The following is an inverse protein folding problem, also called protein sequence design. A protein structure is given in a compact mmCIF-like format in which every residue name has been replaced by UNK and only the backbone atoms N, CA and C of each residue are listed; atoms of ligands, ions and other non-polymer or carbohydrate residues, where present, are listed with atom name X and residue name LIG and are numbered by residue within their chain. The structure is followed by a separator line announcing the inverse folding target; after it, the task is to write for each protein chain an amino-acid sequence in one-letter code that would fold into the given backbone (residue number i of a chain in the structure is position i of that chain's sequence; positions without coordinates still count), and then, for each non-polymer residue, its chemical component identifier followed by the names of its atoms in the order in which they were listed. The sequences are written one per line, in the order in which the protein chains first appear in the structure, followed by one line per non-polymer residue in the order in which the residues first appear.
data_IF_004086520584
#
_entry.id   IF_004086520584
#
_cell.length_a   1.000
_cell.length_b   1.000
_cell.length_c   1.000
_cell.angle_alpha   90.00
_cell.angle_beta   90.00
_cell.angle_gamma   90.00
#
_symmetry.space_group_name_H-M   'P 1'
#
loop_
_entity.id
_entity.type
_entity.pdbx_description
1 polymer ?
#
# COMPACT_ATOMS: atom_id res chain seq x y z
N UNK A 1 -4.81 19.89 14.89
CA UNK A 1 -4.55 19.12 14.89
C UNK A 1 -5.39 18.13 13.90
N UNK A 2 -6.26 17.39 14.13
CA UNK A 2 -6.81 16.70 13.46
C UNK A 2 -7.01 16.99 11.71
N UNK A 3 -7.26 18.10 11.22
CA UNK A 3 -7.02 18.32 9.49
C UNK A 3 -5.46 18.60 9.38
N UNK A 4 -4.43 18.35 10.61
CA UNK A 4 -3.39 18.42 10.11
C UNK A 4 -2.75 16.84 9.99
N UNK A 5 -3.01 15.62 11.30
CA UNK A 5 -2.98 14.51 10.49
C UNK A 5 -3.88 13.92 9.20
N UNK A 6 -5.09 14.65 8.85
CA UNK A 6 -5.24 14.49 7.29
C UNK A 6 -4.29 14.73 6.26
N UNK A 7 -4.29 15.87 6.31
CA UNK A 7 -3.15 16.35 5.33
C UNK A 7 -1.95 15.58 5.38
N UNK A 8 -1.44 15.32 6.43
CA UNK A 8 -0.18 14.21 6.61
C UNK A 8 -0.52 12.84 5.27
N UNK A 9 -1.74 12.66 5.77
CA UNK A 9 -2.61 11.41 5.38
C UNK A 9 -2.41 11.57 3.38
N UNK A 10 -3.02 12.82 2.88
CA UNK A 10 -3.39 13.13 1.76
C UNK A 10 -2.06 13.22 1.01
N UNK A 11 -1.23 13.52 2.11
CA UNK A 11 0.32 13.93 1.02
C UNK A 11 0.86 12.82 0.97
N UNK A 12 0.69 11.72 1.99
CA UNK A 12 1.25 10.09 1.76
C UNK A 12 0.53 9.50 0.33
N UNK A 13 -1.11 9.45 0.39
CA UNK A 13 -1.64 9.06 -0.75
C UNK A 13 -1.53 9.66 -1.89
N UNK A 14 -1.15 11.06 -2.02
CA UNK A 14 -0.69 11.57 -3.51
C UNK A 14 0.86 11.59 -3.61
N UNK A 15 1.63 11.02 -3.22
CA UNK A 15 3.00 10.51 -4.05
C UNK A 15 3.90 11.85 -3.17
N UNK A 16 3.19 12.90 -2.23
CA UNK A 16 4.64 13.82 -2.06
C UNK A 16 5.97 12.96 -1.16
N UNK A 17 7.19 13.34 -1.63
CA UNK A 17 8.15 12.98 -1.29
C UNK A 17 8.08 12.63 0.38
N UNK A 18 8.73 11.77 0.69
CA UNK A 18 8.21 11.14 2.19
C UNK A 18 9.12 12.34 3.23
N UNK A 19 9.87 12.30 2.74
CA UNK A 19 11.34 13.52 3.81
C UNK A 19 10.41 14.65 4.32
N UNK A 20 9.43 15.30 2.81
CA UNK A 20 8.01 16.31 3.39
C UNK A 20 7.56 15.80 4.02
N UNK A 21 6.85 14.91 3.90
CA UNK A 21 5.58 14.15 4.88
C UNK A 21 6.66 14.03 6.49
N UNK A 22 7.52 13.16 6.18
CA UNK A 22 8.24 13.38 7.37
C UNK A 22 8.21 14.21 8.14
N UNK A 23 9.01 15.66 7.89
CA UNK A 23 9.29 16.79 8.13
C UNK A 23 7.71 17.46 9.18
N UNK A 24 6.54 16.86 8.17
CA UNK A 24 5.44 17.54 8.72
C UNK A 24 4.95 16.83 9.79
N UNK A 25 4.88 15.72 9.86
CA UNK A 25 4.13 14.40 10.70
C UNK A 25 5.35 15.01 12.40
N UNK A 26 6.53 14.88 12.42
CA UNK A 26 7.51 15.24 12.90
C UNK A 26 7.18 16.64 13.81
N UNK A 27 7.06 17.74 12.93
CA UNK A 27 5.73 18.80 13.57
C UNK A 27 4.74 18.97 14.19
N UNK A 28 4.27 18.40 13.68
CA UNK A 28 2.61 18.08 14.28
C UNK A 28 2.75 16.96 15.42
N UNK A 29 3.86 16.36 15.61
CA UNK A 29 3.82 15.06 17.00
C UNK A 29 4.42 16.04 18.23
N UNK A 30 5.11 16.55 17.68
CA UNK A 30 5.83 17.74 19.05
C UNK A 30 4.92 18.76 19.32
N UNK A 31 3.66 19.44 18.44
CA UNK A 31 2.73 20.17 18.84
C UNK A 31 1.72 19.39 19.79
N UNK A 32 1.58 17.79 19.44
CA UNK A 32 0.47 17.10 19.98
C UNK A 32 1.25 16.51 21.14
N UNK A 33 2.37 16.53 21.22
CA UNK A 33 2.85 16.16 22.97
C UNK A 33 2.55 17.55 24.08
N UNK A 34 2.97 18.45 23.35
CA UNK A 34 2.99 19.77 23.63
C UNK A 34 1.42 20.26 24.22
N UNK A 35 0.03 19.98 23.57
CA UNK A 35 -1.41 19.89 23.84
C UNK A 35 -1.98 18.70 24.69
N UNK A 36 -1.20 17.85 25.25
CA UNK A 36 -1.50 16.48 25.81
C UNK A 36 -2.99 15.67 25.23
N UNK A 37 -2.93 15.92 23.75
CA UNK A 37 -3.46 15.50 22.35
C UNK A 37 -3.74 13.53 22.66
N UNK A 38 -3.58 12.76 23.36
CA UNK A 38 -3.90 11.75 22.93
C UNK A 38 -4.04 10.67 21.81
N UNK A 39 -5.30 10.82 22.05
CA UNK A 39 -6.21 9.51 20.77
C UNK A 39 -5.55 10.02 18.85
N UNK A 40 -5.39 11.39 19.08
CA UNK A 40 -4.90 11.54 17.33
C UNK A 40 -3.10 11.08 17.35
N UNK A 41 -2.76 11.56 18.64
CA UNK A 41 -1.55 11.23 18.65
C UNK A 41 -0.83 10.24 17.95
N UNK A 42 -1.27 9.15 19.07
CA UNK A 42 -0.80 7.41 18.29
C UNK A 42 -1.12 7.00 16.83
N UNK A 43 -2.28 7.78 16.45
CA UNK A 43 -2.52 7.12 14.90
C UNK A 43 -1.32 8.00 14.04
N UNK A 44 -0.97 9.13 14.39
CA UNK A 44 0.08 10.15 13.91
C UNK A 44 1.14 9.66 14.13
N UNK A 45 1.82 8.53 15.11
CA UNK A 45 3.09 8.28 15.51
C UNK A 45 2.77 7.31 14.17
N UNK A 46 1.63 5.96 14.01
CA UNK A 46 1.64 4.53 13.41
C UNK A 46 1.73 5.64 12.08
N UNK A 47 1.57 6.36 11.42
CA UNK A 47 1.65 7.31 10.06
C UNK A 47 3.10 7.83 10.10
N UNK A 48 3.96 8.22 11.04
CA UNK A 48 5.41 8.30 10.64
C UNK A 48 5.82 7.25 11.06
N UNK A 49 5.98 6.52 11.77
CA UNK A 49 6.85 5.06 11.93
C UNK A 49 6.64 4.48 10.41
N UNK A 50 5.48 4.09 9.99
CA UNK A 50 5.07 3.68 8.44
C UNK A 50 5.79 4.32 7.69
N UNK A 51 6.20 5.66 7.58
CA UNK A 51 6.97 7.27 6.69
C UNK A 51 8.42 6.48 6.72
N UNK A 52 8.69 6.72 8.06
CA UNK A 52 9.78 6.50 8.43
C UNK A 52 10.83 4.89 7.71
N UNK A 53 9.93 3.77 7.90
CA UNK A 53 10.49 2.68 7.36
C UNK A 53 10.31 2.88 6.28
N UNK A 54 9.82 3.21 5.17
CA UNK A 54 9.73 3.31 3.76
C UNK A 54 11.07 4.17 3.43
N UNK A 55 11.00 5.24 4.11
CA UNK A 55 12.61 5.90 4.31
C UNK A 55 14.06 4.93 4.49
N UNK A 56 13.58 3.95 4.37
CA UNK A 56 14.55 3.00 5.45
C UNK A 56 15.52 3.67 6.39
N UNK A 57 14.60 4.22 7.57
CA UNK A 57 14.93 4.61 8.79
C UNK A 57 14.87 3.30 9.92
N UNK A 58 13.86 2.44 9.20
CA UNK A 58 14.03 0.98 10.40
C UNK A 58 14.45 0.20 9.70
N UNK A 59 15.10 -0.67 10.90
CA UNK A 59 15.20 -2.48 10.41
C UNK A 59 14.80 -3.15 9.05
N UNK A 60 13.55 -3.58 9.85
CA UNK A 60 12.82 -4.17 8.96
C UNK A 60 11.23 -3.12 8.68
N UNK A 61 11.22 -3.30 7.32
CA UNK A 61 9.95 -1.93 6.65
C UNK A 61 9.05 -2.02 6.81
N UNK A 62 8.38 -3.38 7.04
CA UNK A 62 7.20 -3.95 7.51
C UNK A 62 6.70 -4.36 8.94
N UNK A 63 7.40 -3.65 9.68
CA UNK A 63 7.39 -3.34 11.30
C UNK A 63 7.52 -2.49 11.80
N UNK A 64 6.18 -2.02 11.88
CA UNK A 64 6.19 -0.26 12.67
C UNK A 64 6.45 -0.15 14.17
N UNK A 65 7.79 -0.77 14.19
CA UNK A 65 8.87 -0.49 14.99
C UNK A 65 10.17 0.64 15.34
N UNK A 66 10.07 1.59 15.85
CA UNK A 66 11.09 2.08 15.69
C UNK A 66 11.00 3.59 16.59
N UNK A 67 11.55 4.62 16.03
CA UNK A 67 11.97 5.92 16.99
C UNK A 67 10.69 6.28 17.75
N UNK A 68 9.57 6.24 16.17
CA UNK A 68 8.16 7.07 16.94
C UNK A 68 7.26 6.34 17.60
N UNK A 69 7.45 4.65 17.62
CA UNK A 69 6.45 3.69 18.27
C UNK A 69 6.94 2.28 18.53
N UNK A 70 6.30 1.42 18.93
CA UNK A 70 6.83 0.33 18.89
C UNK A 70 4.85 -0.58 18.63
N UNK A 71 5.50 -1.19 17.76
CA UNK A 71 3.93 -2.19 17.12
C UNK A 71 3.75 -2.78 18.24
N UNK A 72 4.20 -4.09 18.66
CA UNK A 72 3.31 -4.70 19.94
C UNK A 72 3.24 -4.02 20.62
N UNK A 73 4.03 -3.27 21.42
CA UNK A 73 3.18 -2.25 22.65
C UNK A 73 1.96 -1.68 22.53
N UNK A 74 1.66 -0.93 20.79
CA UNK A 74 0.46 -0.38 20.67
C UNK A 74 -0.50 -0.96 21.02
N UNK A 75 -0.22 -2.13 19.86
CA UNK A 75 -1.35 -3.04 19.52
C UNK A 75 -1.58 -4.09 20.87
N UNK A 76 -0.91 -4.20 21.73
CA UNK A 76 -1.85 -4.41 23.52
C UNK A 76 -2.29 -3.88 24.28
N UNK A 77 -1.64 -2.48 23.95
CA UNK A 77 -2.55 -1.11 24.78
C UNK A 77 -4.02 -0.83 23.81
N UNK A 78 -3.68 -0.87 22.25
CA UNK A 78 -5.58 -0.97 21.54
C UNK A 78 -6.34 -1.93 21.71
N UNK A 79 -5.99 -3.41 22.17
CA UNK A 79 -6.89 -4.01 23.00
C UNK A 79 -6.90 -4.27 24.03
N UNK A 80 -6.21 -3.77 25.04
CA UNK A 80 -6.81 -3.15 26.33
C UNK A 80 -7.75 -2.37 26.86
N UNK A 81 -7.34 -1.60 25.58
CA UNK A 81 -8.62 -0.08 25.81
C UNK A 81 -9.70 -0.63 25.21
N UNK A 82 -9.48 -1.95 24.36
CA UNK A 82 -10.61 -2.06 23.02
C UNK A 82 -10.87 -0.55 22.60
N UNK A 83 -10.05 0.19 21.94
CA UNK A 83 -9.77 1.19 20.58
C UNK A 83 -10.43 0.78 19.88
N UNK A 84 -10.96 -0.04 18.91
CA UNK A 84 -11.05 -0.76 17.85
C UNK A 84 -10.57 0.23 16.57
N UNK A 85 -11.09 1.31 16.26
CA UNK A 85 -11.03 2.41 15.18
C UNK A 85 -9.60 2.36 15.33
N UNK A 86 -8.87 2.39 15.96
CA UNK A 86 -7.01 2.50 16.16
C UNK A 86 -6.59 1.61 15.87
N UNK A 87 -6.51 0.16 16.56
CA UNK A 87 -6.46 -0.99 16.40
C UNK A 87 -6.56 -1.50 14.29
N UNK A 88 -7.76 -1.50 14.11
CA UNK A 88 -8.15 -1.59 12.62
C UNK A 88 -7.36 -0.50 12.03
N UNK A 89 -6.92 0.41 12.36
CA UNK A 89 -5.65 1.85 11.42
C UNK A 89 -4.29 0.73 11.77
N UNK A 90 -3.69 0.49 12.87
CA UNK A 90 -2.59 -0.05 12.91
C UNK A 90 -2.45 -1.21 11.99
N UNK A 91 -3.51 -2.19 12.11
CA UNK A 91 -3.48 -3.30 11.79
C UNK A 91 -3.10 -2.76 9.95
N UNK A 92 -4.37 -1.86 9.66
CA UNK A 92 -4.22 -1.83 8.04
C UNK A 92 -2.90 -1.47 7.23
N UNK A 93 -2.27 -0.25 8.22
CA UNK A 93 -0.51 -0.05 8.15
C UNK A 93 -0.06 -0.98 8.07
N UNK A 94 -0.02 -2.21 9.15
CA UNK A 94 0.52 -3.09 8.47
C UNK A 94 0.62 -4.18 7.71
N UNK A 95 -0.76 -4.27 7.14
CA UNK A 95 -0.90 -4.94 6.18
C UNK A 95 -0.77 -4.29 4.85
N UNK A 96 -1.01 -2.67 4.93
CA UNK A 96 -0.50 -2.52 3.54
C UNK A 96 1.29 -2.34 3.06
N UNK A 97 1.67 -2.15 4.16
CA UNK A 97 3.19 -2.55 4.16
C UNK A 97 3.78 -3.58 3.63
N UNK A 98 2.88 -4.66 3.94
CA UNK A 98 3.64 -6.29 3.94
C UNK A 98 3.26 -6.69 2.66
N UNK A 99 1.59 -5.89 1.73
CA UNK A 99 1.84 -6.11 0.66
C UNK A 99 2.55 -5.35 -0.09
N UNK A 100 3.12 -4.10 0.34
CA UNK A 100 4.28 -3.19 -0.60
C UNK A 100 5.35 -4.12 -0.56
N UNK A 101 5.42 -5.08 0.39
CA UNK A 101 7.19 -5.62 0.00
C UNK A 101 7.08 -7.49 -0.20
N UNK A 102 5.43 -7.27 -0.54
CA UNK A 102 5.40 -8.41 -0.95
C UNK A 102 5.36 -9.84 0.03
N UNK A 103 5.34 -10.00 1.13
CA UNK A 103 5.17 -10.15 2.43
C UNK A 103 3.72 -10.91 2.20
N UNK A 104 3.26 -11.54 1.61
CA UNK A 104 2.19 -12.27 1.23
C UNK A 104 1.29 -12.72 2.86
N UNK A 105 2.12 -13.62 3.32
CA UNK A 105 1.92 -14.13 4.40
C UNK A 105 1.64 -13.80 5.25
N UNK A 106 2.44 -12.74 5.76
CA UNK A 106 1.90 -11.79 7.07
C UNK A 106 0.40 -10.63 6.80
N UNK A 107 0.54 -10.14 5.44
CA UNK A 107 -0.18 -9.74 5.05
C UNK A 107 -1.78 -10.25 4.73
N UNK A 108 -1.81 -11.49 4.66
CA UNK A 108 -3.40 -12.44 4.55
C UNK A 108 -3.56 -12.38 5.77
N UNK A 109 -1.91 -12.50 7.14
CA UNK A 109 -2.31 -12.94 8.66
C UNK A 109 -3.30 -11.53 9.02
N UNK A 110 -3.03 -10.09 8.36
CA UNK A 110 -3.11 -9.24 9.25
C UNK A 110 -5.00 -8.63 8.64
N UNK A 111 -4.77 -9.11 6.99
CA UNK A 111 -6.06 -8.76 6.78
C UNK A 111 -7.47 -10.02 6.83
N UNK A 112 -7.14 -10.88 7.09
CA UNK A 112 -7.86 -12.23 8.44
C UNK A 112 -8.26 -11.06 9.49
N UNK A 113 -7.00 -10.47 10.47
CA UNK A 113 -7.44 -10.15 11.57
C UNK A 113 -8.81 -8.75 11.41
N UNK A 114 -7.97 -8.00 10.29
CA UNK A 114 -8.97 -7.08 10.05
C UNK A 114 -10.25 -7.12 10.00
N UNK A 115 -10.51 -7.98 8.94
CA UNK A 115 -11.52 -8.21 8.44
C UNK A 115 -12.33 -9.06 10.11
N UNK A 116 -12.45 -9.25 11.24
CA UNK A 116 -12.58 -9.50 12.51
C UNK A 116 -13.51 -8.79 12.89
N UNK A 117 -12.95 -6.82 13.08
CA UNK A 117 -13.38 -6.07 13.10
C UNK A 117 -14.19 -5.13 12.06
N UNK A 118 -15.72 -5.94 11.71
CA UNK A 118 -15.93 -5.31 10.56
C UNK A 118 -16.83 -4.08 10.74
N UNK A 119 -17.12 -3.38 12.17
CA UNK A 119 -18.32 -2.46 12.70
C UNK A 119 -17.34 -1.67 12.40
N UNK A 120 -15.99 -1.50 12.92
CA UNK A 120 -14.80 -0.25 13.08
C UNK A 120 -14.54 -0.01 11.50
N UNK A 121 -14.23 -0.74 10.74
CA UNK A 121 -14.15 -0.68 9.54
C UNK A 121 -15.39 -0.40 8.65
N UNK A 122 -16.64 -0.57 8.72
CA UNK A 122 -18.02 0.26 8.47
C UNK A 122 -18.06 1.55 8.54
N UNK A 123 -17.51 1.63 10.13
CA UNK A 123 -17.40 3.55 10.51
C UNK A 123 -15.81 3.97 9.45
N UNK A 124 -15.14 3.76 9.11
CA UNK A 124 -14.51 4.30 8.03
C UNK A 124 -14.55 4.45 6.58
N UNK A 125 -16.17 3.35 6.34
CA UNK A 125 -16.12 3.35 5.06
C UNK A 125 -15.78 4.61 3.67
N UNK A 126 -16.28 5.89 4.78
CA UNK A 126 -16.62 7.19 4.05
C UNK A 126 -15.18 7.76 4.53
N UNK A 127 -13.79 7.66 4.76
CA UNK A 127 -13.09 7.94 4.51
C UNK A 127 -11.88 7.46 3.42
N UNK A 128 -11.27 8.40 3.03
CA UNK A 128 -9.75 7.97 2.15
C UNK A 128 -9.23 7.02 2.35
N UNK A 129 -8.97 6.31 3.39
CA UNK A 129 -8.29 5.18 3.68
C UNK A 129 -9.25 4.00 2.94
N UNK A 130 -10.15 3.76 3.03
CA UNK A 130 -10.86 2.63 2.84
C UNK A 130 -10.44 2.12 1.36
N UNK A 131 -10.37 3.27 0.87
CA UNK A 131 -10.21 3.29 -1.02
C UNK A 131 -9.41 2.72 -0.73
N UNK A 132 -7.91 3.41 -0.21
CA UNK A 132 -6.79 2.68 -0.44
C UNK A 132 -6.49 0.89 -0.10
N UNK A 133 -7.10 0.89 1.00
CA UNK A 133 -7.35 -0.86 1.73
C UNK A 133 -8.03 -1.64 0.63
N UNK A 134 -9.05 -1.10 -0.09
CA UNK A 134 -9.89 -2.12 -1.04
C UNK A 134 -8.92 -2.36 -2.18
N UNK A 135 -8.07 -0.97 -2.67
CA UNK A 135 -7.32 -1.10 -3.86
C UNK A 135 -5.71 -2.77 -3.74
N UNK A 136 -5.09 -2.30 -2.41
CA UNK A 136 -4.32 -3.22 -1.43
C UNK A 136 -4.90 -4.87 -1.52
N UNK A 137 -6.19 -4.66 -0.71
CA UNK A 137 -6.92 -6.34 -0.51
C UNK A 137 -6.97 -6.85 -1.94
N UNK A 138 -7.48 -5.90 -3.36
CA UNK A 138 -6.73 -6.88 -4.62
C UNK A 138 -5.76 -7.18 -5.03
N UNK A 139 -4.60 -6.53 -5.28
CA UNK A 139 -3.49 -6.75 -4.97
C UNK A 139 -3.14 -8.21 -4.42
N UNK A 140 -3.41 -7.95 -2.97
CA UNK A 140 -3.34 -9.09 -1.89
C UNK A 140 -4.04 -10.39 -2.98
N UNK A 141 -4.99 -10.15 -3.02
CA UNK A 141 -5.75 -11.43 -3.46
C UNK A 141 -5.44 -11.97 -5.10
N UNK A 142 -5.15 -11.28 -5.81
CA UNK A 142 -4.36 -11.11 -6.88
C UNK A 142 -3.02 -12.23 -7.04
N UNK A 143 -2.05 -11.76 -5.92
CA UNK A 143 -0.90 -12.14 -5.89
C UNK A 143 -1.12 -13.70 -5.25
N UNK A 144 -2.17 -13.80 -4.62
CA UNK A 144 -2.53 -14.87 -3.71
C UNK A 144 -2.41 -15.88 -4.36
N UNK A 145 -3.86 -15.62 -5.33
CA UNK A 145 -4.44 -16.22 -6.80
C UNK A 145 -3.17 -16.65 -7.40
N UNK A 146 -2.32 -15.57 -8.08
CA UNK A 146 -1.11 -16.36 -8.65
C UNK A 146 -0.36 -17.48 -8.44
N UNK A 147 -0.30 -17.22 -7.09
CA UNK A 147 0.86 -18.10 -6.15
C UNK A 147 0.61 -19.54 -5.56
N UNK A 148 -0.67 -19.36 -5.55
CA UNK A 148 -1.52 -20.66 -5.14
C UNK A 148 -2.56 -21.15 -5.88
N UNK A 149 -2.94 -20.53 -7.18
CA UNK A 149 -3.81 -21.15 -7.87
C UNK A 149 -4.87 -20.98 -7.46
N UNK A 150 -5.41 -20.51 -6.23
CA UNK A 150 -6.86 -20.29 -5.37
C UNK A 150 -7.76 -18.83 -6.37
N UNK A 151 -8.90 -20.10 -6.73
CA UNK A 151 -10.10 -19.41 -7.74
C UNK A 151 -10.73 -18.33 -6.73
N UNK A 152 -10.93 -18.83 -5.37
CA UNK A 152 -11.84 -18.08 -4.17
C UNK A 152 -11.27 -16.93 -4.32
N UNK A 153 -9.62 -16.31 -4.39
CA UNK A 153 -9.01 -15.11 -4.17
C UNK A 153 -9.42 -14.47 -5.47
N UNK A 154 -9.31 -15.36 -6.81
CA UNK A 154 -9.11 -14.40 -7.92
C UNK A 154 -10.59 -14.04 -8.08
N UNK A 155 -12.10 -14.51 -7.63
CA UNK A 155 -12.87 -14.08 -7.81
C UNK A 155 -13.77 -12.57 -6.87
N UNK A 156 -12.57 -12.62 -5.54
CA UNK A 156 -12.57 -11.49 -4.50
C UNK A 156 -12.13 -10.47 -5.15
N UNK A 157 -10.90 -10.40 -5.77
CA UNK A 157 -10.07 -9.30 -6.67
C UNK A 157 -10.79 -9.07 -7.79
N UNK A 158 -11.58 -9.81 -8.31
CA UNK A 158 -12.60 -9.32 -9.82
C UNK A 158 -13.78 -8.59 -9.23
N UNK A 159 -14.52 -9.00 -7.91
CA UNK A 159 -15.42 -8.16 -7.31
C UNK A 159 -15.15 -6.95 -6.72
N UNK A 160 -13.80 -6.80 -5.86
CA UNK A 160 -13.16 -5.69 -5.23
C UNK A 160 -13.36 -4.51 -6.45
N UNK A 161 -12.39 -5.13 -7.87
CA UNK A 161 -12.03 -4.37 -9.13
C UNK A 161 -13.90 -3.84 -9.28
N UNK A 162 -14.69 -4.60 -9.47
CA UNK A 162 -15.96 -4.18 -9.73
C UNK A 162 -17.00 -3.42 -9.55
N UNK A 163 -16.37 -3.06 -8.05
CA UNK A 163 -17.15 -2.40 -6.96
C UNK A 163 -16.18 -1.12 -7.00
N UNK A 164 -14.84 -0.72 -7.34
CA UNK A 164 -14.32 0.64 -7.39
C UNK A 164 -14.75 0.97 -8.46
N UNK A 165 -14.99 0.45 -9.75
CA UNK A 165 -15.44 0.31 -10.76
C UNK A 165 -17.02 1.45 -11.19
N UNK A 166 -17.65 0.63 -10.22
CA UNK A 166 -18.84 1.27 -9.74
C UNK A 166 -18.98 2.24 -9.26
N UNK A 167 -18.31 2.63 -8.21
CA UNK A 167 -18.02 3.45 -7.30
C UNK A 167 -17.38 4.60 -8.48
N UNK A 168 -16.20 4.61 -9.41
CA UNK A 168 -16.04 5.58 -9.82
C UNK A 168 -17.13 5.93 -10.81
N UNK A 169 -17.33 5.07 -11.70
CA UNK A 169 -18.66 5.64 -12.50
C UNK A 169 -20.11 6.34 -11.96
N UNK A 170 -19.98 6.18 -10.60
CA UNK A 170 -21.26 6.88 -9.77
C UNK A 170 -20.33 8.46 -9.14
N UNK A 171 -19.04 8.54 -9.59
CA UNK A 171 -18.74 9.97 -9.43
C UNK A 171 -17.50 10.17 -8.11
N UNK A 172 -17.07 8.90 -8.05
CA UNK A 172 -15.98 9.04 -7.11
C UNK A 172 -14.31 8.79 -7.78
N UNK A 173 -14.00 10.01 -7.73
CA UNK A 173 -12.64 10.12 -8.42
C UNK A 173 -11.76 9.50 -7.98
N UNK A 174 -11.43 9.24 -6.44
CA UNK A 174 -10.61 8.55 -5.79
C UNK A 174 -9.82 6.90 -6.20
N UNK A 175 -10.84 6.53 -7.15
CA UNK A 175 -10.57 5.40 -7.66
C UNK A 175 -9.40 5.05 -9.09
N UNK A 176 -9.44 6.18 -9.53
CA UNK A 176 -9.34 6.87 -10.79
C UNK A 176 -7.62 6.14 -11.13
N UNK A 177 -6.58 6.65 -10.07
CA UNK A 177 -5.68 5.97 -9.89
C UNK A 177 -5.06 4.15 -9.64
N UNK A 178 -6.06 3.93 -9.05
CA UNK A 178 -6.09 2.69 -8.83
C UNK A 178 -6.54 1.50 -9.87
N UNK A 179 -7.92 1.77 -10.52
CA UNK A 179 -8.24 1.46 -11.57
C UNK A 179 -7.46 0.49 -12.78
N UNK A 180 -6.88 1.71 -13.34
CA UNK A 180 -5.71 1.09 -14.20
C UNK A 180 -4.93 -0.17 -14.21
N UNK A 181 -4.24 0.21 -13.01
CA UNK A 181 -3.47 -0.72 -12.16
C UNK A 181 -3.86 -2.25 -11.93
N UNK A 182 -5.01 -2.43 -11.17
CA UNK A 182 -6.07 -3.33 -11.00
C UNK A 182 -6.38 -3.72 -12.38
N UNK A 183 -6.76 -3.28 -13.42
CA UNK A 183 -7.64 -3.86 -14.57
C UNK A 183 -6.02 -4.57 -15.36
N UNK A 184 -4.92 -4.09 -15.45
CA UNK A 184 -3.63 -4.73 -15.62
C UNK A 184 -3.28 -5.92 -15.32
N UNK A 185 -2.83 -6.05 -13.62
CA UNK A 185 -2.73 -6.79 -12.71
C UNK A 185 -3.83 -8.49 -12.56
N UNK A 186 -5.11 -7.80 -13.12
CA UNK A 186 -6.60 -8.91 -13.24
C UNK A 186 -6.71 -8.87 -14.54
N UNK A 187 -5.60 -8.66 -15.26
CA UNK A 187 -5.81 -9.09 -16.83
C UNK A 187 -6.34 -10.52 -17.15
N UNK A 188 -7.01 -11.03 -18.16
CA UNK A 188 -7.38 -12.21 -18.63
C UNK A 188 -5.69 -13.23 -18.77
N UNK A 189 -5.95 -14.69 -18.69
CA UNK A 189 -4.59 -15.29 -18.65
C UNK A 189 -4.62 -15.51 -20.57
N UNK A 190 -5.52 -15.49 -21.35
CA UNK A 190 -5.62 -15.05 -22.88
C UNK A 190 -5.28 -13.86 -23.60
N UNK A 191 -4.77 -13.12 -22.89
CA UNK A 191 -3.97 -11.92 -22.85
C UNK A 191 -2.88 -11.96 -23.63
N UNK A 192 -2.40 -11.66 -24.52
CA UNK A 192 -0.46 -11.62 -25.19
C UNK A 192 0.50 -10.72 -23.66
N UNK A 193 1.51 -11.41 -24.41
CA UNK A 193 2.85 -10.57 -23.35
C UNK A 193 2.58 -9.03 -23.91
N UNK A 194 2.54 -8.75 -25.03
CA UNK A 194 2.00 -7.61 -25.37
C UNK A 194 1.11 -6.65 -25.09
N UNK A 195 0.01 -7.03 -24.59
CA UNK A 195 -0.95 -6.31 -24.24
C UNK A 195 -1.26 -6.24 -23.02
N UNK A 196 -0.56 -7.46 -22.17
CA UNK A 196 -0.38 -6.86 -20.76
C UNK A 196 0.50 -5.68 -20.51
N UNK A 197 1.68 -5.64 -20.98
CA UNK A 197 2.53 -5.22 -21.32
C UNK A 197 1.97 -3.43 -21.81
N UNK A 198 1.57 -3.29 -22.58
CA UNK A 198 1.06 -1.71 -23.09
C UNK A 198 -0.47 -1.72 -22.38
N UNK A 199 -1.06 -2.65 -21.47
CA UNK A 199 -2.15 -2.31 -20.19
C UNK A 199 -1.12 -1.50 -18.71
N UNK A 200 -0.35 -2.46 -18.62
CA UNK A 200 0.51 -1.96 -17.50
C UNK A 200 1.24 -0.36 -18.01
N UNK A 201 1.95 -0.01 -19.03
CA UNK A 201 2.57 1.10 -19.48
C UNK A 201 1.00 2.44 -19.74
N UNK A 202 0.20 1.84 -19.98
CA UNK A 202 -1.23 3.50 -19.91
C UNK A 202 -1.79 3.23 -18.53
N UNK A 203 -1.28 2.09 -17.82
CA UNK A 203 -1.64 2.28 -16.32
C UNK A 203 -0.48 3.37 -15.94
N UNK A 204 0.71 3.44 -15.91
CA UNK A 204 1.84 4.06 -15.45
C UNK A 204 1.47 5.23 -15.99
N UNK A 205 0.87 5.80 -17.27
CA UNK A 205 0.88 7.22 -18.07
C UNK A 205 -0.15 7.79 -17.51
N UNK A 206 -1.15 7.03 -17.17
CA UNK A 206 -2.15 7.46 -16.45
C UNK A 206 -2.24 7.96 -15.27
N UNK A 207 -0.97 6.95 -14.51
CA UNK A 207 -0.98 7.93 -12.96
C UNK A 207 -0.56 9.11 -12.70
N UNK A 208 -1.13 9.87 -11.62
CA UNK A 208 -0.59 10.70 -11.37
C UNK A 208 0.23 10.84 -10.33
N UNK A 209 0.62 10.00 -9.55
CA UNK A 209 1.03 9.56 -8.36
C UNK A 209 2.02 8.97 -8.27
N UNK A 210 3.49 9.54 -7.72
CA UNK A 210 4.51 8.52 -8.34
C UNK A 210 4.98 7.37 -7.55
N UNK A 211 4.62 7.54 -6.48
CA UNK A 211 4.42 5.80 -5.98
C UNK A 211 3.82 4.64 -6.17
N UNK A 212 2.45 5.25 -6.87
CA UNK A 212 1.81 4.09 -7.65
C UNK A 212 2.19 4.24 -9.16
N UNK A 213 2.77 4.98 -9.43
CA UNK A 213 3.81 4.36 -10.73
C UNK A 213 4.57 3.10 -11.07
N UNK A 214 5.54 3.48 -10.04
CA UNK A 214 6.19 2.47 -9.35
C UNK A 214 5.51 1.33 -8.78
N UNK A 215 4.46 1.38 -8.34
CA UNK A 215 3.88 -0.14 -8.43
C UNK A 215 3.01 -0.66 -9.20
N UNK A 216 2.97 -0.05 -9.86
CA UNK A 216 2.31 -0.27 -11.27
C UNK A 216 3.30 -0.94 -12.08
N UNK A 217 4.55 -0.75 -11.89
CA UNK A 217 5.83 -1.30 -12.86
C UNK A 217 5.97 -2.60 -11.77
N UNK A 218 6.33 -2.51 -10.68
CA UNK A 218 6.61 -3.86 -9.80
C UNK A 218 5.07 -4.75 -9.92
N UNK A 219 4.07 -4.50 -10.09
CA UNK A 219 3.47 -5.49 -10.94
C UNK A 219 3.57 -5.85 -11.88
N UNK A 220 4.22 -4.95 -12.99
CA UNK A 220 4.10 -5.20 -14.31
C UNK A 220 4.95 -6.90 -14.66
N UNK A 221 6.34 -6.27 -13.58
CA UNK A 221 7.24 -7.31 -13.94
C UNK A 221 6.68 -8.53 -13.42
N UNK A 222 6.18 -8.52 -11.96
CA UNK A 222 5.96 -9.39 -10.82
C UNK A 222 4.53 -10.45 -12.10
N UNK A 223 3.81 -9.62 -13.05
CA UNK A 223 2.87 -10.61 -13.88
C UNK A 223 3.74 -10.92 -15.02
N UNK A 224 4.17 -10.38 -15.47
CA UNK A 224 5.27 -10.54 -17.06
C UNK A 224 5.95 -11.89 -16.59
N UNK A 225 7.15 -11.64 -14.99
CA UNK A 225 7.77 -12.80 -14.79
C UNK A 225 6.76 -14.45 -14.81
N UNK A 226 5.88 -14.30 -13.82
CA UNK A 226 5.10 -15.10 -13.53
C UNK A 226 4.46 -15.53 -14.58
N UNK A 227 3.64 -14.88 -15.86
CA UNK A 227 3.18 -15.93 -16.48
C UNK A 227 4.00 -15.92 -17.70
N UNK A 228 4.94 -15.20 -18.13
CA UNK A 228 6.06 -15.33 -19.35
C UNK A 228 7.42 -15.95 -19.68
N UNK A 229 7.74 -16.18 -18.26
CA UNK A 229 8.79 -15.94 -17.56
C UNK A 229 9.89 -14.92 -18.28
N UNK A 230 9.57 -13.80 -19.12
CA UNK A 230 10.29 -12.71 -19.80
C UNK A 230 10.84 -11.92 -18.42
N UNK A 231 12.31 -12.43 -18.23
CA UNK A 231 13.28 -11.83 -17.15
C UNK A 231 13.73 -10.39 -17.73
N UNK A 232 13.85 -10.04 -19.01
CA UNK A 232 14.63 -8.73 -19.71
C UNK A 232 13.39 -7.55 -19.57
N UNK A 233 12.29 -8.45 -19.62
CA UNK A 233 11.24 -7.25 -19.70
C UNK A 233 10.79 -7.05 -17.71
N UNK A 234 10.64 -7.56 -17.36
CA UNK A 234 10.43 -7.93 -15.86
C UNK A 234 11.31 -6.79 -15.48
N UNK A 235 12.64 -7.47 -16.08
CA UNK A 235 13.69 -6.31 -15.26
C UNK A 235 13.63 -4.35 -15.85
N UNK A 236 13.68 -4.04 -17.14
CA UNK A 236 12.93 -2.76 -17.37
C UNK A 236 11.99 -2.73 -16.40
N UNK A 237 10.82 -2.99 -16.28
CA UNK A 237 9.94 -2.48 -15.92
C UNK A 237 10.28 -2.16 -13.91
N UNK A 238 11.20 -3.09 -13.69
CA UNK A 238 11.93 -2.78 -12.40
C UNK A 238 12.52 -1.80 -12.36
N UNK A 239 13.43 -1.72 -13.05
CA UNK A 239 14.17 -0.32 -13.58
C UNK A 239 14.22 0.98 -13.05
N UNK A 240 12.76 1.00 -13.54
CA UNK A 240 11.47 2.03 -13.98
C UNK A 240 10.94 2.62 -12.23
N UNK A 241 10.19 1.27 -11.74
CA UNK A 241 10.08 1.36 -10.34
C UNK A 241 11.02 1.92 -9.73
N UNK A 242 12.17 1.53 -9.48
CA UNK A 242 13.53 1.86 -8.74
C UNK A 242 13.47 3.74 -8.92
N UNK A 243 13.44 4.35 -10.25
CA UNK A 243 13.32 5.40 -10.29
C UNK A 243 12.17 6.47 -9.85
N UNK A 244 10.95 5.49 -9.52
CA UNK A 244 9.81 6.33 -9.13
C UNK A 244 9.95 6.34 -7.72
N UNK A 245 10.28 5.38 -6.71
CA UNK A 245 10.34 4.83 -5.97
C UNK A 245 11.39 5.93 -5.42
N UNK A 246 12.70 6.26 -5.81
CA UNK A 246 13.38 6.77 -5.55
C UNK A 246 13.24 8.28 -5.33
N UNK A 247 12.52 8.70 -6.63
CA UNK A 247 11.40 10.40 -6.41
C UNK A 247 10.80 10.49 -5.43
N UNK A 248 9.98 9.78 -4.98
CA UNK A 248 9.32 9.07 -3.85
C UNK A 248 9.94 9.73 -2.76
N UNK A 249 11.46 9.31 -2.39
CA UNK A 249 12.21 8.83 -1.51
C UNK A 249 11.90 7.63 -0.30
N UNK A 250 11.26 6.58 -1.18
CA UNK A 250 10.78 5.59 -0.14
C UNK A 250 12.20 4.25 -0.73
N UNK A 251 13.24 5.14 0.24
CA UNK A 251 14.69 3.98 -0.25
C UNK A 251 14.26 2.59 0.23
N UNK A 252 14.26 2.80 1.06
CA UNK A 252 13.32 0.74 1.53
C UNK A 252 13.01 0.20 0.20
N UNK A 253 12.06 0.52 0.00
CA UNK A 253 11.76 0.17 -1.51
C UNK A 253 12.95 -0.07 -2.56
N UNK A 254 13.49 0.75 -2.69
CA UNK A 254 14.54 1.06 -3.75
C UNK A 254 15.49 -0.42 -3.53
N UNK A 255 15.74 -0.44 -2.13
CA UNK A 255 16.78 -1.57 -1.62
C UNK A 255 16.03 -2.70 -2.49
N UNK A 256 14.89 -2.91 -1.87
CA UNK A 256 14.29 -4.53 -1.72
C UNK A 256 13.99 -4.41 -3.60
N UNK A 257 14.16 -3.88 -4.38
CA UNK A 257 13.67 -4.02 -6.07
C UNK A 257 15.28 -4.07 -6.14
N UNK A 258 16.34 -3.24 -5.84
CA UNK A 258 17.98 -3.57 -6.03
C UNK A 258 18.03 -5.14 -6.17
N UNK A 259 17.79 -5.44 -4.50
CA UNK A 259 17.76 -6.97 -4.23
C UNK A 259 16.90 -8.21 -5.19
N UNK A 260 15.60 -7.69 -5.49
CA UNK A 260 14.93 -8.57 -6.70
C UNK A 260 16.14 -8.41 -7.87
N UNK A 261 16.88 -7.33 -8.05
CA UNK A 261 17.21 -7.40 -9.78
C UNK A 261 18.52 -7.88 -9.81
N UNK A 262 19.33 -8.37 -8.44
CA UNK A 262 20.24 -9.20 -8.75
C UNK A 262 19.71 -10.78 -9.16
N UNK A 263 18.94 -11.21 -8.96
CA UNK A 263 18.75 -12.95 -9.06
C UNK A 263 18.30 -12.61 -10.85
N UNK A 264 18.11 -11.29 -11.36
CA UNK A 264 17.91 -11.71 -12.59
C UNK A 264 19.43 -11.20 -13.49
N UNK A 265 20.52 -11.28 -13.14
CA UNK A 265 22.08 -11.40 -13.24
C UNK A 265 22.37 -12.94 -13.91
#
# INVERSE_FOLDING_TARGET
LICANLSCIVQLMTGTPLGEVEKALDRYIKLMKAYNRSGVFVLTCTFHQRVMNLMGHGTTPTILTGEAMNQEELYRELQDSGNEVALVMLLDHMFQLNVLFEDWGKAMLYHEELMTHKDALTTLESHLYIRQHKFFTALLYSSWHRKNSSRKHKKAAHRILNTMKSSQAAGCPNYDAFIPILVADLSSSKQSKMDINSSFWKAVDSCKYVHLKALAHERAAAVIEDRFGDRVLAKEHLNAAVGHYAQWEAVAKVRDIEGKLKYFQ
#
